data_IF_648939174540
#
_entry.id   IF_648939174540
#
_cell.length_a   1.000
_cell.length_b   1.000
_cell.length_c   1.000
_cell.angle_alpha   90.00
_cell.angle_beta   90.00
_cell.angle_gamma   90.00
#
_symmetry.space_group_name_H-M   'P 1'
#
loop_
_entity.id
_entity.type
_entity.pdbx_description
1 polymer ?
#
# COMPACT_ATOMS: atom_id res chain seq x y z
N UNK A 1 3.45 -23.18 13.05
CA UNK A 1 3.60 -21.82 12.68
C UNK A 1 4.30 -21.42 13.92
N UNK A 2 5.42 -21.20 13.90
CA UNK A 2 6.13 -20.46 15.04
C UNK A 2 6.87 -19.02 13.90
N UNK A 3 6.19 -18.11 13.08
CA UNK A 3 6.32 -16.93 12.69
C UNK A 3 5.70 -16.18 12.95
N UNK A 4 5.39 -15.35 14.52
CA UNK A 4 5.25 -14.59 14.98
C UNK A 4 4.98 -12.81 14.04
N UNK A 5 3.74 -12.45 13.94
CA UNK A 5 4.15 -10.52 13.84
C UNK A 5 3.68 -10.94 12.13
N UNK A 6 3.19 -9.41 12.00
CA UNK A 6 2.69 -9.49 10.54
C UNK A 6 3.76 -9.74 9.24
N UNK A 7 5.34 -8.82 9.92
CA UNK A 7 6.53 -8.46 8.92
C UNK A 7 7.20 -10.00 8.66
N UNK A 8 7.53 -10.68 9.90
CA UNK A 8 8.31 -11.77 9.61
C UNK A 8 7.17 -12.61 8.45
N UNK A 9 5.72 -12.33 8.99
CA UNK A 9 4.72 -13.58 7.64
C UNK A 9 5.23 -13.04 6.11
N UNK A 10 5.34 -12.07 6.44
CA UNK A 10 5.36 -10.85 4.55
C UNK A 10 6.81 -11.84 4.22
N UNK A 11 7.82 -11.48 5.06
CA UNK A 11 9.46 -11.91 4.31
C UNK A 11 9.32 -13.56 4.61
N UNK A 12 8.53 -14.04 5.29
CA UNK A 12 8.45 -15.69 4.62
C UNK A 12 7.74 -15.89 3.88
N UNK A 13 6.32 -15.62 3.45
CA UNK A 13 5.65 -15.62 2.44
C UNK A 13 6.46 -15.42 0.71
N UNK A 14 6.83 -14.17 0.88
CA UNK A 14 7.53 -13.43 -0.32
C UNK A 14 8.45 -14.52 -0.55
N UNK A 15 9.47 -14.58 0.10
CA UNK A 15 10.41 -15.77 0.15
C UNK A 15 9.88 -17.16 -0.55
N UNK A 16 8.91 -17.60 0.27
CA UNK A 16 8.85 -18.98 -0.03
C UNK A 16 8.00 -19.10 -1.19
N UNK A 17 6.65 -18.26 -1.58
CA UNK A 17 6.18 -18.50 -2.99
C UNK A 17 7.04 -17.69 -3.85
N UNK A 18 7.78 -16.97 -3.79
CA UNK A 18 8.39 -15.94 -4.98
C UNK A 18 7.53 -14.83 -5.65
N UNK A 19 6.22 -15.23 -6.09
CA UNK A 19 5.11 -14.43 -6.37
C UNK A 19 3.93 -14.12 -5.41
N UNK A 20 3.55 -13.35 -5.39
CA UNK A 20 2.25 -13.22 -4.10
C UNK A 20 1.83 -12.35 -4.75
N UNK A 21 0.64 -12.16 -4.32
CA UNK A 21 -0.62 -10.91 -4.05
C UNK A 21 -1.06 -10.89 -2.97
N UNK A 22 -0.92 -10.06 -2.13
CA UNK A 22 -1.21 -9.89 -0.39
C UNK A 22 -2.79 -9.23 -0.24
N UNK A 23 -3.30 -9.71 0.21
CA UNK A 23 -4.75 -8.81 0.27
C UNK A 23 -5.32 -9.12 2.21
N UNK A 24 -5.27 -7.91 2.76
CA UNK A 24 -5.82 -7.82 4.07
C UNK A 24 -7.15 -8.37 4.40
N UNK A 25 -7.47 -8.94 5.05
CA UNK A 25 -8.65 -9.81 5.64
C UNK A 25 -10.33 -8.73 5.70
N UNK A 26 -10.01 -7.30 5.79
CA UNK A 26 -10.72 -6.36 6.16
C UNK A 26 -11.23 -6.14 5.29
N UNK A 27 -10.28 -6.26 3.25
CA UNK A 27 -10.69 -5.75 1.75
C UNK A 27 -12.51 -6.10 1.88
N UNK A 28 -13.48 -5.60 2.12
CA UNK A 28 -14.76 -5.57 1.21
C UNK A 28 -15.12 -4.81 -0.25
N UNK A 29 -14.30 -4.47 -0.87
CA UNK A 29 -14.46 -4.08 -2.27
C UNK A 29 -13.24 -3.70 -3.17
N UNK A 30 -13.59 -3.89 -4.18
CA UNK A 30 -12.89 -3.53 -5.31
C UNK A 30 -13.57 -2.78 -6.41
N UNK A 31 -12.77 -1.00 -6.23
CA UNK A 31 -13.36 -0.08 -7.71
C UNK A 31 -12.43 0.23 -8.55
N UNK A 32 -13.72 0.41 -9.14
CA UNK A 32 -12.76 1.00 -10.86
C UNK A 32 -12.72 2.55 -10.50
N UNK A 33 -12.36 3.04 -11.54
CA UNK A 33 -12.22 4.99 -11.16
C UNK A 33 -13.54 4.99 -12.34
N UNK A 34 -13.94 4.39 -13.43
CA UNK A 34 -14.35 4.46 -14.88
C UNK A 34 -15.54 3.67 -14.32
N UNK A 35 -17.14 4.05 -14.24
CA UNK A 35 -17.82 3.19 -14.09
C UNK A 35 -18.51 3.88 -15.06
N UNK A 36 -20.24 2.95 -15.52
CA UNK A 36 -20.81 3.09 -16.50
C UNK A 36 -21.39 4.37 -16.66
N UNK A 37 -21.46 5.32 -15.54
CA UNK A 37 -21.97 6.27 -14.99
C UNK A 37 -21.22 7.41 -14.42
N UNK A 38 -19.50 7.32 -14.84
CA UNK A 38 -18.61 7.92 -14.92
C UNK A 38 -18.46 8.29 -13.34
N UNK A 39 -18.64 7.60 -12.59
CA UNK A 39 -18.78 7.64 -10.93
C UNK A 39 -17.61 6.64 -10.80
N UNK A 40 -16.89 6.05 -9.46
CA UNK A 40 -16.63 5.37 -9.04
C UNK A 40 -17.06 4.17 -9.12
N UNK A 41 -17.20 2.89 -10.01
CA UNK A 41 -17.87 2.02 -9.11
C UNK A 41 -17.44 0.20 -9.19
N UNK A 42 -18.10 0.06 -7.95
CA UNK A 42 -18.10 -1.49 -7.30
C UNK A 42 -17.77 -2.22 -8.47
N UNK A 43 -16.61 -3.34 -8.54
CA UNK A 43 -16.53 -4.29 -9.32
C UNK A 43 -16.91 -5.30 -8.38
N UNK A 44 -18.24 -6.14 -9.13
CA UNK A 44 -18.72 -7.34 -8.32
C UNK A 44 -18.37 -8.90 -8.81
N UNK A 45 -18.04 -8.51 -9.92
CA UNK A 45 -17.75 -10.03 -10.45
C UNK A 45 -15.97 -10.30 -10.67
N UNK A 46 -15.92 -11.68 -9.95
CA UNK A 46 -14.86 -12.06 -9.32
C UNK A 46 -14.17 -12.50 -10.49
N UNK A 47 -14.05 -13.11 -11.43
CA UNK A 47 -13.38 -13.24 -12.75
C UNK A 47 -12.39 -11.72 -12.90
N UNK A 48 -12.85 -10.58 -13.13
CA UNK A 48 -13.14 -9.70 -13.57
C UNK A 48 -12.34 -8.92 -12.50
N UNK A 49 -12.43 -9.25 -10.92
CA UNK A 49 -11.19 -8.63 -10.26
C UNK A 49 -9.90 -9.66 -10.06
N UNK A 50 -10.08 -11.04 -10.30
CA UNK A 50 -8.96 -11.68 -10.79
C UNK A 50 -8.32 -11.47 -12.09
N UNK A 51 -8.75 -11.32 -13.09
CA UNK A 51 -7.56 -10.67 -13.82
C UNK A 51 -7.46 -9.28 -13.95
N UNK A 52 -8.17 -8.46 -13.54
CA UNK A 52 -7.23 -7.29 -12.93
C UNK A 52 -6.01 -7.16 -11.73
N UNK A 53 -6.22 -8.26 -11.29
CA UNK A 53 -4.83 -8.61 -10.62
C UNK A 53 -3.88 -9.28 -11.33
N UNK A 54 -3.97 -10.23 -12.00
CA UNK A 54 -3.22 -11.17 -12.95
C UNK A 54 -2.83 -10.01 -13.98
N UNK A 55 -3.78 -8.76 -14.66
CA UNK A 55 -3.22 -8.57 -15.83
C UNK A 55 -2.26 -7.21 -14.88
N UNK A 56 -1.79 -7.07 -13.71
CA UNK A 56 -1.45 -5.97 -13.14
C UNK A 56 0.27 -6.90 -12.80
N UNK A 57 0.16 -7.95 -12.67
CA UNK A 57 1.27 -8.89 -12.54
C UNK A 57 1.78 -9.03 -13.75
N UNK A 58 1.14 -10.04 -14.75
CA UNK A 58 1.80 -9.64 -16.10
C UNK A 58 2.73 -8.39 -16.20
N UNK A 59 2.25 -7.72 -16.46
CA UNK A 59 2.79 -5.99 -16.73
C UNK A 59 4.10 -6.10 -15.86
N UNK A 60 4.02 -6.40 -14.39
CA UNK A 60 4.48 -5.85 -13.64
C UNK A 60 6.17 -6.86 -14.19
N UNK A 61 5.85 -7.98 -14.28
CA UNK A 61 6.56 -9.04 -15.09
C UNK A 61 7.24 -8.39 -15.79
N UNK A 62 6.82 -8.22 -17.00
CA UNK A 62 7.14 -7.74 -18.19
C UNK A 62 8.10 -6.33 -18.21
N UNK A 63 7.48 -5.80 -17.14
CA UNK A 63 8.81 -4.33 -17.09
C UNK A 63 9.80 -4.69 -15.89
N UNK A 64 9.86 -5.98 -15.30
CA UNK A 64 10.79 -6.14 -14.43
C UNK A 64 10.85 -5.39 -13.30
N UNK A 65 9.61 -5.25 -12.77
CA UNK A 65 8.69 -4.11 -11.60
C UNK A 65 8.77 -5.71 -10.63
N UNK A 66 9.28 -5.19 -9.33
CA UNK A 66 9.13 -6.11 -8.28
C UNK A 66 8.19 -6.08 -6.96
N UNK A 67 7.45 -4.87 -7.20
CA UNK A 67 6.57 -4.45 -6.38
C UNK A 67 5.16 -3.78 -7.08
N UNK A 68 4.25 -4.25 -6.92
CA UNK A 68 2.91 -3.71 -7.62
C UNK A 68 1.86 -3.76 -6.77
N UNK A 69 0.72 -2.49 -7.46
CA UNK A 69 -0.42 -2.44 -6.76
C UNK A 69 -1.43 -1.55 -7.35
N UNK A 70 -1.94 -1.18 -6.39
CA UNK A 70 -3.59 -0.13 -6.94
C UNK A 70 -3.31 0.94 -5.90
N UNK A 71 -4.11 1.76 -6.64
CA UNK A 71 -4.02 3.30 -5.90
C UNK A 71 -4.86 3.00 -4.49
N UNK A 72 -4.21 3.63 -3.26
CA UNK A 72 -4.75 3.46 -2.24
C UNK A 72 -6.01 4.83 -2.21
N UNK A 73 -6.33 5.19 -3.00
CA UNK A 73 -7.95 6.18 -3.27
C UNK A 73 -7.97 6.57 -4.77
N UNK A 74 -9.49 6.12 -4.80
CA UNK A 74 -9.58 6.36 -6.49
C UNK A 74 -10.12 8.22 -6.07
N UNK A 75 -9.69 9.03 -7.20
CA UNK A 75 -10.11 10.61 -7.46
C UNK A 75 -10.17 10.48 -9.03
N UNK A 76 -11.37 10.55 -8.65
CA UNK A 76 -11.64 10.85 -10.74
C UNK A 76 -11.16 12.32 -11.06
N UNK A 77 -11.53 13.54 -10.33
CA UNK A 77 -10.59 14.41 -10.36
C UNK A 77 -9.18 14.53 -10.60
N UNK A 78 -8.41 13.48 -10.20
CA UNK A 78 -7.10 13.62 -10.04
C UNK A 78 -6.70 12.85 -11.45
N UNK A 79 -7.86 11.81 -12.27
CA UNK A 79 -7.41 10.67 -12.70
C UNK A 79 -6.98 11.18 -14.22
N UNK A 80 -5.91 11.30 -14.89
CA UNK A 80 -5.53 11.26 -16.22
C UNK A 80 -5.57 10.30 -16.73
N UNK A 81 -6.14 9.68 -17.80
CA UNK A 81 -6.51 8.27 -18.21
C UNK A 81 -5.30 8.46 -19.41
N UNK A 82 -4.42 9.38 -19.60
CA UNK A 82 -3.20 9.08 -20.22
C UNK A 82 -2.07 8.74 -19.86
N UNK A 83 -2.70 8.54 -18.09
CA UNK A 83 -1.25 8.66 -17.28
C UNK A 83 -2.39 7.42 -16.04
N UNK A 84 -2.64 6.27 -16.46
CA UNK A 84 -3.33 5.53 -15.67
C UNK A 84 -2.44 4.49 -14.87
N UNK A 85 -1.23 4.20 -15.38
CA UNK A 85 -0.11 3.41 -14.85
C UNK A 85 0.89 4.67 -13.91
N UNK A 86 1.70 4.45 -12.99
CA UNK A 86 2.86 5.24 -12.59
C UNK A 86 3.89 4.17 -11.54
N UNK A 87 4.63 4.53 -12.84
CA UNK A 87 6.07 3.82 -12.06
C UNK A 87 6.48 4.41 -11.13
N UNK A 88 6.06 5.61 -10.18
CA UNK A 88 6.32 6.07 -9.04
C UNK A 88 5.70 6.70 -7.84
N UNK A 89 4.47 6.22 -7.61
CA UNK A 89 3.09 6.57 -6.89
C UNK A 89 3.73 4.80 -5.80
N UNK A 90 4.03 5.89 -4.62
CA UNK A 90 3.41 4.42 -3.44
C UNK A 90 2.36 3.97 -3.32
N UNK A 91 2.38 2.77 -3.40
CA UNK A 91 1.59 1.50 -3.02
C UNK A 91 1.10 1.44 -1.49
N UNK A 92 0.20 2.57 -0.98
CA UNK A 92 0.09 1.70 0.72
C UNK A 92 -1.62 1.59 1.05
N UNK A 93 -1.56 0.64 1.68
CA UNK A 93 -2.67 -0.01 2.04
C UNK A 93 -2.62 -1.51 1.94
N UNK A 94 -3.79 -1.92 1.91
CA UNK A 94 -4.08 -3.42 2.33
C UNK A 94 -3.84 -4.31 1.18
N UNK A 95 -3.77 -3.88 0.05
CA UNK A 95 -3.39 -4.85 -1.23
C UNK A 95 -2.41 -4.38 -2.27
N UNK A 96 -1.50 -5.85 -2.64
CA UNK A 96 -0.34 -5.16 -3.23
C UNK A 96 -0.23 -6.93 -3.49
N UNK A 97 1.19 -6.53 -5.17
CA UNK A 97 1.52 -7.86 -5.33
C UNK A 97 3.08 -7.88 -5.04
N UNK A 98 3.98 -8.51 -4.75
CA UNK A 98 5.55 -8.60 -5.00
C UNK A 98 6.17 -10.00 -5.89
N UNK A 99 7.30 -9.73 -6.60
CA UNK A 99 7.31 -10.56 -7.33
C UNK A 99 9.07 -10.77 -7.13
N UNK A 100 8.98 -11.74 -6.08
CA UNK A 100 10.62 -11.76 -5.10
C UNK A 100 11.72 -11.48 -5.55
N UNK A 101 12.69 -10.71 -4.86
CA UNK A 101 13.87 -10.86 -5.48
C UNK A 101 14.84 -10.71 -4.70
N UNK A 102 16.20 -10.34 -4.17
CA UNK A 102 17.31 -10.38 -3.30
C UNK A 102 17.11 -8.97 -2.59
N UNK A 103 16.23 -7.67 -3.41
CA UNK A 103 15.67 -6.47 -2.87
C UNK A 103 14.43 -6.54 -1.52
N UNK A 104 13.37 -7.75 -2.15
CA UNK A 104 12.73 -8.02 -1.40
C UNK A 104 12.68 -8.07 0.01
N UNK A 105 12.38 -6.94 0.90
CA UNK A 105 12.56 -7.03 2.43
C UNK A 105 12.19 -5.99 3.34
N UNK A 106 10.64 -6.57 4.10
CA UNK A 106 10.69 -5.59 5.29
C UNK A 106 11.53 -5.53 6.41
N UNK A 107 11.48 -4.34 6.79
CA UNK A 107 12.37 -4.16 8.10
C UNK A 107 11.20 -4.82 9.55
N UNK A 108 12.29 -5.83 10.00
CA UNK A 108 11.13 -6.14 11.30
C UNK A 108 11.70 -5.23 12.59
N UNK A 109 11.85 -4.46 12.18
CA UNK A 109 11.91 -3.10 13.62
C UNK A 109 11.01 -2.10 13.35
N UNK A 110 10.29 -2.34 12.10
CA UNK A 110 8.83 -1.36 12.44
C UNK A 110 8.16 -2.19 12.28
N UNK A 111 6.73 -1.66 13.40
CA UNK A 111 5.48 -1.86 13.61
C UNK A 111 4.28 -1.88 13.04
N UNK A 112 4.24 -1.26 12.56
CA UNK A 112 3.47 -0.27 11.23
C UNK A 112 3.66 0.39 10.23
N UNK A 113 3.26 0.79 9.21
CA UNK A 113 3.66 1.34 8.02
C UNK A 113 4.57 0.73 7.54
N UNK A 114 4.58 -1.11 7.38
CA UNK A 114 5.25 -1.63 6.45
C UNK A 114 4.71 -1.57 5.17
N UNK A 115 3.56 -1.31 4.56
CA UNK A 115 3.60 -0.76 3.31
C UNK A 115 4.52 0.32 2.64
N UNK A 116 4.31 1.49 3.36
CA UNK A 116 5.52 2.87 3.53
C UNK A 116 6.29 2.29 3.38
N UNK A 117 6.69 1.51 4.07
CA UNK A 117 8.48 0.78 4.11
C UNK A 117 8.84 0.12 3.29
N UNK A 118 8.48 -1.05 2.40
CA UNK A 118 8.01 -1.98 1.67
C UNK A 118 8.30 -0.59 0.01
N UNK A 119 7.22 0.26 -0.25
CA UNK A 119 7.29 1.21 -1.00
C UNK A 119 8.30 1.93 -1.17
N UNK A 120 8.86 3.00 0.07
CA UNK A 120 10.49 3.29 -0.29
C UNK A 120 11.64 2.75 -0.37
N UNK A 121 11.52 1.38 0.72
CA UNK A 121 12.52 0.51 -0.14
C UNK A 121 13.03 0.20 -1.41
N UNK A 122 11.87 -0.01 -1.89
CA UNK A 122 11.96 -0.87 -3.08
C UNK A 122 12.54 0.34 -4.38
N UNK A 123 11.39 1.36 -4.00
CA UNK A 123 11.95 3.07 -4.90
C UNK A 123 13.53 3.54 -4.24
N UNK A 124 14.01 3.24 -3.39
CA UNK A 124 15.17 3.27 -3.16
C UNK A 124 16.30 2.47 -4.11
N UNK A 125 15.95 0.81 -3.94
CA UNK A 125 16.65 0.04 -4.64
C UNK A 125 16.78 -0.25 -5.60
N UNK A 126 15.48 -0.09 -6.42
CA UNK A 126 15.00 -0.74 -7.70
C UNK A 126 14.77 0.23 -8.69
N UNK A 127 14.18 1.84 -8.15
CA UNK A 127 13.76 3.27 -8.95
C UNK A 127 12.34 3.21 -9.64
N UNK A 128 11.56 2.23 -8.93
CA UNK A 128 10.27 1.69 -9.47
C UNK A 128 9.43 0.80 -8.77
N UNK A 129 8.00 1.33 -9.12
CA UNK A 129 6.64 0.17 -8.12
C UNK A 129 5.96 0.74 -9.01
N UNK A 130 5.21 -0.01 -9.22
CA UNK A 130 4.00 -0.46 -10.90
C UNK A 130 2.93 0.05 -9.71
N UNK A 131 2.53 0.84 -10.12
CA UNK A 131 1.17 1.44 -9.42
C UNK A 131 -0.33 1.77 -10.94
N UNK A 132 -1.31 0.81 -10.75
CA UNK A 132 -2.43 0.98 -11.40
C UNK A 132 -3.81 2.01 -10.89
N UNK A 133 -3.67 2.73 -11.76
CA UNK A 133 -4.58 4.14 -11.16
C UNK A 133 -5.87 4.05 -11.06
N UNK A 134 -6.54 2.77 -11.91
CA UNK A 134 -7.78 2.61 -12.27
C UNK A 134 -8.36 1.86 -11.22
N UNK A 135 -8.04 0.49 -10.51
CA UNK A 135 -8.78 0.65 -9.52
C UNK A 135 -8.12 0.78 -8.16
N UNK A 136 -8.88 0.39 -6.88
CA UNK A 136 -8.73 0.42 -5.59
C UNK A 136 -9.23 -0.60 -4.98
N UNK A 137 -8.56 -1.17 -3.86
CA UNK A 137 -9.35 -2.54 -2.52
C UNK A 137 -9.53 -1.50 -1.51
N UNK A 138 -10.56 -1.75 -1.28
CA UNK A 138 -11.39 -0.26 -0.58
C UNK A 138 -11.24 -1.27 1.20
N UNK A 139 -11.04 -0.82 2.20
CA UNK A 139 -10.84 -1.68 3.49
C UNK A 139 -11.96 -0.93 4.04
N UNK A 140 -12.78 -1.62 5.29
CA UNK A 140 -13.63 -1.08 6.36
C UNK A 140 -13.41 -1.96 7.61
N UNK A 141 -13.61 -0.61 8.23
CA UNK A 141 -13.22 -0.25 9.61
C UNK A 141 -11.59 -0.67 10.41
N UNK A 142 -10.81 -0.27 9.29
CA UNK A 142 -9.44 -0.39 9.61
C UNK A 142 -8.98 0.05 10.52
N UNK A 143 -9.25 1.20 11.71
CA UNK A 143 -9.53 1.58 12.57
C UNK A 143 -10.47 1.16 14.15
N UNK A 144 -11.41 0.30 13.65
CA UNK A 144 -12.17 0.19 14.56
C UNK A 144 -12.44 -1.34 14.64
N UNK A 145 -11.93 -2.50 13.89
CA UNK A 145 -11.92 -3.98 14.48
C UNK A 145 -11.03 -4.17 15.45
N UNK A 146 -11.15 -4.84 16.49
CA UNK A 146 -10.68 -5.34 17.21
C UNK A 146 -9.85 -6.32 16.71
N UNK A 147 -8.12 -6.42 15.91
CA UNK A 147 -8.03 -7.61 15.67
C UNK A 147 -6.91 -7.40 15.02
N UNK A 148 -5.56 -7.92 14.40
CA UNK A 148 -4.45 -7.54 13.47
C UNK A 148 -3.58 -7.12 14.55
N UNK A 149 -3.18 -6.03 13.98
CA UNK A 149 -2.15 -4.43 14.84
C UNK A 149 -3.09 -3.59 15.56
N UNK A 150 -4.32 -3.65 15.96
CA UNK A 150 -4.93 -3.12 16.63
C UNK A 150 -4.51 -3.20 18.23
N UNK A 151 -3.68 -4.44 18.98
CA UNK A 151 -3.13 -4.10 20.07
C UNK A 151 -1.82 -3.43 20.24
N UNK A 152 -1.23 -3.29 18.90
CA UNK A 152 -0.05 -1.73 19.02
C UNK A 152 -0.34 -1.01 18.41
N UNK A 153 -1.52 -0.87 17.50
CA UNK A 153 -1.74 0.47 16.79
C UNK A 153 -1.97 1.74 17.50
N UNK A 154 -1.16 2.81 18.01
CA UNK A 154 -1.12 3.76 19.24
C UNK A 154 -0.51 4.88 18.34
N UNK A 155 -0.54 5.99 19.02
CA UNK A 155 -0.14 7.62 18.49
C UNK A 155 1.56 7.48 18.27
N UNK A 156 1.91 6.68 19.39
CA UNK A 156 3.59 6.71 19.51
C UNK A 156 4.04 5.88 18.86
N UNK A 157 3.67 4.76 18.43
CA UNK A 157 4.00 3.61 17.78
C UNK A 157 3.71 4.34 16.02
N UNK A 158 2.77 5.17 15.50
CA UNK A 158 2.49 5.44 14.16
C UNK A 158 3.59 6.32 14.13
N UNK A 159 3.69 7.31 15.16
CA UNK A 159 4.86 8.13 15.01
C UNK A 159 6.50 7.82 14.92
N UNK A 160 6.18 6.38 15.73
CA UNK A 160 7.60 5.59 15.54
C UNK A 160 7.89 5.40 14.20
N UNK A 161 7.38 4.82 13.86
CA UNK A 161 7.18 4.03 12.73
C UNK A 161 7.80 5.30 11.14
N UNK A 162 7.07 6.13 11.85
CA UNK A 162 7.13 7.69 10.43
C UNK A 162 8.50 7.92 10.60
N UNK A 163 8.82 8.24 12.24
CA UNK A 163 10.17 8.53 12.18
C UNK A 163 11.44 8.11 11.80
N UNK A 164 11.24 6.54 11.97
CA UNK A 164 11.81 5.18 11.66
C UNK A 164 12.15 4.92 9.98
N UNK A 165 11.31 5.00 9.44
CA UNK A 165 11.20 5.76 7.66
C UNK A 165 11.72 6.89 7.19
N UNK A 166 11.66 8.06 8.28
CA UNK A 166 12.26 9.45 7.94
C UNK A 166 13.77 8.85 8.21
N UNK A 167 13.98 8.65 8.88
CA UNK A 167 15.36 8.62 9.37
C UNK A 167 16.31 7.07 8.00
N UNK A 168 15.22 6.44 7.72
CA UNK A 168 15.95 5.42 7.17
C UNK A 168 16.32 6.15 5.53
N UNK A 169 15.62 6.94 5.21
CA UNK A 169 15.02 7.42 3.68
C UNK A 169 15.47 8.75 3.55
N UNK A 170 16.18 9.56 4.75
CA UNK A 170 16.74 10.92 4.84
C UNK A 170 15.52 12.30 4.29
N UNK A 171 15.89 12.81 3.82
CA UNK A 171 15.12 14.36 2.79
C UNK A 171 13.84 13.31 1.69
N UNK A 172 14.79 12.30 1.13
CA UNK A 172 13.31 11.56 0.35
C UNK A 172 12.22 11.77 1.36
N UNK A 173 12.10 11.33 2.16
CA UNK A 173 10.57 11.44 3.12
C UNK A 173 10.12 12.79 3.87
N UNK A 174 9.02 13.38 2.87
CA UNK A 174 8.30 14.13 3.57
C UNK A 174 7.30 14.49 4.87
N UNK A 175 7.35 14.50 5.68
CA UNK A 175 6.28 14.53 7.08
C UNK A 175 4.85 15.27 6.17
N UNK A 176 4.29 14.98 6.32
CA UNK A 176 3.28 16.06 5.76
C UNK A 176 2.68 16.14 7.08
N UNK A 177 2.05 17.63 7.64
CA UNK A 177 1.34 17.61 8.92
C UNK A 177 -0.20 17.22 8.89
N UNK A 178 -0.32 16.50 10.31
CA UNK A 178 -2.03 16.02 10.10
C UNK A 178 -2.54 17.76 9.97
N UNK A 179 -3.31 17.08 8.97
CA UNK A 179 -4.32 18.05 8.83
C UNK A 179 -5.91 17.66 9.47
N UNK A 180 -6.35 18.25 10.46
CA UNK A 180 -7.47 18.44 11.29
C UNK A 180 -8.78 18.03 10.26
N UNK A 181 -9.17 16.80 9.66
CA UNK A 181 -10.53 17.31 8.99
C UNK A 181 -11.17 16.87 10.09
N UNK A 182 -11.13 17.52 10.98
CA UNK A 182 -12.38 17.28 12.31
C UNK A 182 -13.52 17.11 12.21
N UNK A 183 -14.15 16.57 12.62
CA UNK A 183 -15.72 16.36 12.79
C UNK A 183 -15.97 15.47 14.25
N UNK A 184 -15.14 14.83 14.33
CA UNK A 184 -14.51 13.45 15.69
C UNK A 184 -13.49 14.32 16.41
N UNK A 185 -13.59 14.83 17.77
CA UNK A 185 -12.57 15.17 18.30
C UNK A 185 -12.78 13.94 19.88
N UNK A 186 -13.16 13.01 19.67
CA UNK A 186 -13.09 11.86 19.99
C UNK A 186 -11.87 10.80 19.69
N UNK A 187 -12.23 10.66 18.67
CA UNK A 187 -11.37 9.38 17.62
C UNK A 187 -9.96 10.03 16.83
N UNK A 188 -9.40 10.83 17.68
CA UNK A 188 -7.64 11.36 16.75
C UNK A 188 -6.92 10.58 17.44
N UNK A 189 -6.79 9.83 16.28
CA UNK A 189 -5.29 8.74 16.18
C UNK A 189 -4.90 10.11 14.96
N UNK A 190 -3.82 10.73 15.39
CA UNK A 190 -3.75 11.69 14.13
C UNK A 190 -2.70 10.84 13.28
N UNK A 191 -3.07 10.72 12.27
CA UNK A 191 -2.62 9.72 11.04
C UNK A 191 -1.16 10.73 10.77
N UNK A 192 -0.32 10.65 10.85
CA UNK A 192 1.20 11.44 10.19
C UNK A 192 1.05 10.21 8.97
N UNK A 193 0.93 11.42 7.71
CA UNK A 193 1.18 10.77 6.51
C UNK A 193 2.30 11.59 6.13
N UNK A 194 3.84 10.66 5.39
CA UNK A 194 4.58 10.94 4.44
C UNK A 194 4.59 10.97 3.11
N UNK A 195 4.79 11.69 2.51
CA UNK A 195 5.54 11.32 0.99
C UNK A 195 6.48 11.15 0.94
N UNK A 196 6.99 10.12 -0.22
CA UNK A 196 7.70 9.99 -0.80
C UNK A 196 8.81 10.45 -1.86
N UNK A 197 8.96 11.18 -1.86
CA UNK A 197 10.17 11.92 -3.21
C UNK A 197 11.64 11.70 -3.24
N UNK A 198 11.43 10.47 -3.89
CA UNK A 198 13.20 10.34 -4.44
C UNK A 198 13.23 11.06 -5.70
N UNK A 199 14.59 11.78 -5.83
CA UNK A 199 15.02 12.73 -6.94
C UNK A 199 15.74 11.70 -7.45
N UNK A 200 15.50 11.40 -8.64
CA UNK A 200 16.04 10.31 -9.56
C UNK A 200 17.16 11.69 -10.44
#
# INVERSE_FOLDING_TARGET
DDIIGLIPKRNWMAKYFGELFMIDDDVHACKAICAEKGEPGRVKDKDRITNIIQSLFEMASMMDVHLFGFTSRISPVMYDESAFLSLSKMITGCSYGVIYNKNTWWNEEIRLKEDFWISCYMKYKERRILTDLRYNFEQKNTFINAGGLSSIRNQEEERRSILFIKKSFGDSILLKSATNNGKDKTKQLVQYNISCKFKF
#
